data_IF_537738611445
#
_entry.id   IF_537738611445
#
_cell.length_a   1.000
_cell.length_b   1.000
_cell.length_c   1.000
_cell.angle_alpha   90.00
_cell.angle_beta   90.00
_cell.angle_gamma   90.00
#
_symmetry.space_group_name_H-M   'P 1'
#
loop_
_entity.id
_entity.type
_entity.pdbx_description
1 polymer ?
#
# COMPACT_ATOMS: atom_id res chain seq x y z
N UNK A 1 -24.32 13.26 10.11
CA UNK A 1 -23.65 12.32 8.99
C UNK A 1 -22.54 12.32 9.42
N UNK A 2 -21.61 11.15 9.91
CA UNK A 2 -20.56 10.70 10.43
C UNK A 2 -19.82 9.42 9.25
N UNK A 3 -18.90 10.53 8.20
CA UNK A 3 -18.53 9.60 7.25
C UNK A 3 -17.33 8.89 7.61
N UNK A 4 -17.73 7.63 7.12
CA UNK A 4 -16.74 6.14 7.38
C UNK A 4 -15.69 6.38 6.13
N UNK A 5 -14.87 5.38 6.32
CA UNK A 5 -14.38 4.44 4.91
C UNK A 5 -14.94 3.08 5.06
N UNK A 6 -14.94 2.45 4.19
CA UNK A 6 -15.73 1.03 3.97
C UNK A 6 -15.12 0.22 3.32
N UNK A 7 -14.68 -0.68 4.31
CA UNK A 7 -14.15 -1.74 4.05
C UNK A 7 -14.75 -3.36 3.86
N UNK A 8 -14.83 -4.03 2.73
CA UNK A 8 -15.58 -4.82 2.20
C UNK A 8 -15.00 -6.26 2.01
N UNK A 9 -15.18 -7.06 2.20
CA UNK A 9 -14.60 -8.62 2.40
C UNK A 9 -15.69 -9.36 1.61
N UNK A 10 -15.31 -9.82 0.02
CA UNK A 10 -15.84 -10.77 -0.71
C UNK A 10 -15.50 -12.11 -0.68
N UNK A 11 -16.34 -13.15 -1.53
CA UNK A 11 -15.46 -14.28 -2.04
C UNK A 11 -15.66 -15.26 -0.97
N UNK A 12 -14.50 -16.08 -1.02
CA UNK A 12 -14.99 -16.98 -0.33
C UNK A 12 -13.87 -17.01 0.75
N UNK A 13 -14.92 -16.36 2.11
CA UNK A 13 -14.70 -15.93 3.15
C UNK A 13 -13.25 -17.19 4.44
N UNK A 14 -12.54 -16.95 4.45
CA UNK A 14 -11.63 -17.61 4.88
C UNK A 14 -10.82 -17.06 6.22
N UNK A 15 -10.32 -17.63 7.35
CA UNK A 15 -9.58 -17.45 8.65
C UNK A 15 -8.62 -16.31 8.30
N UNK A 16 -8.19 -15.96 7.21
CA UNK A 16 -7.43 -14.60 6.74
C UNK A 16 -8.02 -13.61 7.47
N UNK A 17 -9.14 -13.60 7.11
CA UNK A 17 -10.12 -12.18 7.30
C UNK A 17 -9.41 -11.72 8.73
N UNK A 18 -9.92 -12.46 10.01
CA UNK A 18 -9.83 -12.20 11.20
C UNK A 18 -7.92 -11.72 11.17
N UNK A 19 -7.33 -12.50 10.52
CA UNK A 19 -5.82 -11.83 10.74
C UNK A 19 -5.78 -10.60 10.05
N UNK A 20 -6.20 -10.50 8.70
CA UNK A 20 -6.31 -8.58 8.33
C UNK A 20 -7.15 -7.76 8.80
N UNK A 21 -8.13 -8.11 9.38
CA UNK A 21 -9.15 -7.37 10.44
C UNK A 21 -7.95 -6.91 11.49
N UNK A 22 -7.51 -7.49 12.15
CA UNK A 22 -6.87 -7.85 13.72
C UNK A 22 -5.86 -6.74 13.13
N UNK A 23 -4.83 -6.97 12.17
CA UNK A 23 -3.51 -5.87 11.50
C UNK A 23 -4.05 -4.90 10.62
N UNK A 24 -5.06 -4.69 10.54
CA UNK A 24 -5.56 -3.51 9.94
C UNK A 24 -6.01 -2.38 11.54
N UNK A 25 -6.79 -2.94 12.59
CA UNK A 25 -6.69 -2.00 13.13
C UNK A 25 -5.49 -1.89 14.46
N UNK A 26 -4.83 -2.65 14.21
CA UNK A 26 -3.38 -2.25 14.53
C UNK A 26 -3.14 -0.51 13.62
N UNK A 27 -2.86 -0.95 12.46
CA UNK A 27 -2.29 -0.15 11.64
C UNK A 27 -2.86 1.23 11.84
N UNK A 28 -4.66 1.32 12.13
CA UNK A 28 -5.45 2.70 11.89
C UNK A 28 -5.11 2.74 13.59
N UNK A 29 -4.72 1.71 14.62
CA UNK A 29 -4.24 2.60 15.86
C UNK A 29 -2.62 3.03 15.95
N UNK A 30 -2.00 2.44 15.11
CA UNK A 30 -0.55 3.27 15.11
C UNK A 30 -0.64 4.96 14.14
N UNK A 31 -1.38 4.60 13.34
CA UNK A 31 -1.88 6.29 12.78
C UNK A 31 -2.65 7.23 13.83
N UNK A 32 -2.66 6.93 14.67
CA UNK A 32 -3.69 7.67 15.31
C UNK A 32 -5.00 8.01 15.90
N UNK A 33 -5.91 7.01 14.52
CA UNK A 33 -7.18 6.81 14.35
C UNK A 33 -8.13 6.04 15.49
N UNK A 34 -9.67 6.27 14.93
CA UNK A 34 -10.18 5.49 15.76
C UNK A 34 -10.58 4.26 14.63
N UNK A 35 -10.46 3.01 15.45
CA UNK A 35 -11.24 1.99 14.52
C UNK A 35 -12.27 2.28 14.64
N UNK A 36 -13.36 2.90 14.95
CA UNK A 36 -14.52 3.46 14.19
C UNK A 36 -14.63 4.49 12.53
N UNK A 37 -13.30 4.88 11.98
CA UNK A 37 -13.14 5.37 10.95
C UNK A 37 -13.14 4.37 9.84
N UNK A 38 -13.18 3.41 9.79
CA UNK A 38 -13.23 1.93 9.01
C UNK A 38 -14.44 1.29 9.40
N UNK A 39 -15.27 1.46 8.49
CA UNK A 39 -16.44 0.20 8.66
C UNK A 39 -16.53 -1.15 7.89
N UNK A 40 -16.48 -2.01 8.90
CA UNK A 40 -16.34 -3.73 8.07
C UNK A 40 -17.68 -3.63 6.95
N UNK A 41 -17.71 -4.36 6.18
CA UNK A 41 -19.11 -5.22 5.26
C UNK A 41 -18.25 -6.02 4.79
N UNK A 42 -19.48 -6.98 5.10
CA UNK A 42 -19.73 -8.61 4.03
C UNK A 42 -20.68 -8.70 3.33
N UNK A 43 -20.63 -9.70 2.48
CA UNK A 43 -22.15 -9.98 2.20
C UNK A 43 -23.78 -10.46 2.95
N UNK A 44 -23.22 -10.24 4.36
CA UNK A 44 -24.29 -10.38 5.11
C UNK A 44 -24.92 -8.44 5.61
N UNK A 45 -24.12 -8.04 5.76
CA UNK A 45 -24.54 -6.69 5.90
C UNK A 45 -24.37 -5.58 4.78
N UNK A 46 -24.45 -5.91 3.83
CA UNK A 46 -23.92 -4.56 2.45
C UNK A 46 -25.09 -4.38 2.26
N UNK A 47 -26.73 -5.03 1.82
CA UNK A 47 -27.83 -4.18 1.54
C UNK A 47 -27.91 -2.91 2.67
N UNK A 48 -27.25 -3.43 4.12
CA UNK A 48 -28.20 -2.44 4.76
C UNK A 48 -27.15 -0.91 5.33
N UNK A 49 -25.66 -1.75 4.88
CA UNK A 49 -24.49 -0.75 5.67
C UNK A 49 -23.83 -0.33 4.28
N UNK A 50 -24.13 -0.53 3.14
CA UNK A 50 -22.69 0.07 1.83
C UNK A 50 -23.60 1.12 1.76
N UNK A 51 -22.90 2.25 1.42
CA UNK A 51 -23.11 3.77 1.11
C UNK A 51 -22.06 4.01 0.09
N UNK A 52 -22.74 3.71 -1.01
CA UNK A 52 -21.82 3.62 -2.54
C UNK A 52 -21.46 5.47 -2.50
N UNK A 53 -22.28 6.75 -2.04
CA UNK A 53 -21.12 7.70 -1.74
C UNK A 53 -20.04 7.64 -0.95
N UNK A 54 -19.41 7.24 -0.33
CA UNK A 54 -18.17 7.04 0.85
C UNK A 54 -17.20 6.47 0.26
N UNK A 55 -16.03 6.94 0.87
CA UNK A 55 -14.84 5.68 0.21
C UNK A 55 -14.54 4.36 0.54
N UNK A 56 -14.67 3.51 -0.55
CA UNK A 56 -15.15 2.39 -0.57
C UNK A 56 -13.72 1.59 -0.66
N UNK A 57 -13.20 0.05 -0.29
CA UNK A 57 -12.57 -0.32 -1.00
C UNK A 57 -12.69 -1.59 -0.38
N UNK A 58 -12.47 -3.09 -1.83
CA UNK A 58 -12.83 -4.26 -1.13
C UNK A 58 -11.84 -4.86 -1.76
N UNK A 59 -11.55 -6.05 -0.56
CA UNK A 59 -11.25 -7.43 -0.85
C UNK A 59 -12.20 -8.36 -1.49
N UNK A 60 -11.56 -9.06 -2.90
CA UNK A 60 -11.72 -10.49 -3.14
C UNK A 60 -11.43 -11.85 -3.35
N UNK A 61 -11.76 -12.45 -2.29
CA UNK A 61 -10.89 -13.71 -1.74
C UNK A 61 -11.00 -14.92 -2.85
N UNK A 62 -10.47 -15.58 -3.49
CA UNK A 62 -10.98 -16.22 -4.84
C UNK A 62 -11.23 -18.20 -3.82
N UNK A 63 -11.92 -18.57 -5.03
CA UNK A 63 -12.00 -20.04 -4.35
C UNK A 63 -11.15 -20.74 -5.00
N UNK A 64 -10.47 -22.04 -4.31
CA UNK A 64 -9.51 -22.54 -5.22
C UNK A 64 -10.26 -23.56 -5.90
N UNK A 65 -11.99 -24.18 -6.08
CA UNK A 65 -12.76 -25.11 -6.63
C UNK A 65 -13.10 -23.86 -7.48
N UNK A 66 -13.39 -22.61 -7.76
CA UNK A 66 -13.39 -22.02 -8.53
C UNK A 66 -15.29 -21.33 -8.48
N UNK A 67 -15.66 -21.50 -7.00
CA UNK A 67 -16.43 -21.71 -6.62
C UNK A 67 -17.22 -20.11 -6.43
N UNK A 68 -17.36 -19.42 -7.29
CA UNK A 68 -17.41 -17.55 -6.84
C UNK A 68 -18.29 -17.08 -6.66
N UNK A 69 -18.06 -16.80 -5.37
CA UNK A 69 -19.05 -16.09 -4.42
C UNK A 69 -19.68 -14.47 -4.76
N UNK A 70 -20.70 -13.90 -4.03
CA UNK A 70 -20.77 -12.96 -3.99
C UNK A 70 -20.59 -11.78 -5.09
N UNK A 71 -20.79 -12.64 -6.41
CA UNK A 71 -20.90 -11.66 -7.73
C UNK A 71 -21.73 -10.65 -8.45
N UNK A 72 -22.78 -10.67 -7.68
CA UNK A 72 -23.80 -9.41 -7.46
C UNK A 72 -23.49 -8.41 -6.95
N UNK A 73 -22.88 -8.48 -5.53
CA UNK A 73 -22.04 -7.65 -4.92
C UNK A 73 -21.06 -7.01 -5.83
N UNK A 74 -20.08 -8.02 -6.35
CA UNK A 74 -18.79 -7.17 -7.19
C UNK A 74 -18.84 -6.36 -8.34
N UNK A 75 -20.24 -6.92 -9.13
CA UNK A 75 -20.60 -6.35 -10.11
C UNK A 75 -21.06 -4.91 -9.88
N UNK A 76 -21.91 -5.14 -8.45
CA UNK A 76 -22.20 -3.42 -8.46
C UNK A 76 -21.56 -2.36 -7.52
N UNK A 77 -20.25 -2.94 -7.21
CA UNK A 77 -19.15 -2.23 -6.72
C UNK A 77 -18.55 -2.04 -7.92
N UNK A 78 -18.28 -2.49 -9.06
CA UNK A 78 -17.40 -2.51 -10.29
C UNK A 78 -18.40 -1.40 -10.87
N UNK A 79 -19.88 -1.16 -10.72
CA UNK A 79 -20.49 -0.10 -11.60
C UNK A 79 -20.57 1.13 -10.81
N UNK A 80 -20.12 0.81 -9.10
CA UNK A 80 -20.05 2.17 -8.43
C UNK A 80 -18.62 2.79 -8.61
N UNK A 81 -17.61 2.04 -9.26
CA UNK A 81 -16.40 2.62 -8.88
C UNK A 81 -15.06 2.11 -8.20
N UNK A 82 -15.49 1.24 -7.44
CA UNK A 82 -14.92 0.71 -6.11
C UNK A 82 -13.81 0.05 -6.86
N UNK A 83 -12.25 0.40 -5.91
CA UNK A 83 -11.54 -0.14 -6.40
C UNK A 83 -11.44 -1.92 -5.18
N UNK A 84 -11.24 -2.87 -6.06
CA UNK A 84 -11.43 -4.11 -5.80
C UNK A 84 -10.09 -5.19 -5.99
N UNK A 85 -9.40 -5.45 -4.79
CA UNK A 85 -8.19 -5.93 -4.84
C UNK A 85 -8.43 -7.70 -4.67
N UNK A 86 -8.15 -8.16 -6.01
CA UNK A 86 -7.96 -9.88 -5.89
C UNK A 86 -6.85 -10.43 -5.00
N UNK A 87 -8.03 -11.71 -4.18
CA UNK A 87 -6.69 -12.72 -3.65
C UNK A 87 -6.99 -13.44 -3.82
N UNK A 88 -5.88 -14.48 -4.09
CA UNK A 88 -5.77 -15.70 -4.99
C UNK A 88 -4.90 -16.94 -4.02
N UNK A 89 -5.29 -18.12 -3.96
CA UNK A 89 -4.48 -18.99 -3.46
C UNK A 89 -3.34 -20.11 -3.72
N UNK A 90 -3.23 -19.83 -5.29
CA UNK A 90 -2.53 -20.84 -5.98
C UNK A 90 -2.26 -20.09 -7.08
N UNK A 91 -0.72 -19.65 -7.35
CA UNK A 91 -0.17 -19.52 -7.99
C UNK A 91 0.22 -19.31 -9.38
N UNK A 92 -0.20 -20.51 -9.88
CA UNK A 92 -0.88 -20.42 -11.32
C UNK A 92 -2.24 -20.35 -11.59
N UNK A 93 -3.19 -19.88 -10.59
CA UNK A 93 -4.00 -20.59 -11.08
C UNK A 93 -5.23 -19.57 -10.73
N UNK A 94 -4.46 -18.31 -11.15
CA UNK A 94 -5.60 -16.82 -10.93
C UNK A 94 -7.11 -16.92 -11.68
N UNK A 95 -7.23 -17.15 -13.07
CA UNK A 95 -8.40 -17.19 -13.71
C UNK A 95 -9.09 -18.24 -13.29
N UNK A 96 -8.72 -19.37 -12.29
CA UNK A 96 -9.72 -20.46 -11.80
C UNK A 96 -10.18 -19.96 -10.98
N UNK A 97 -9.09 -18.80 -9.75
CA UNK A 97 -9.86 -18.76 -8.87
C UNK A 97 -10.60 -17.34 -8.57
N UNK A 98 -10.19 -16.68 -9.67
CA UNK A 98 -10.75 -14.83 -9.12
C UNK A 98 -11.69 -15.37 -10.73
N UNK A 99 -13.63 -14.68 -10.37
CA UNK A 99 -14.21 -14.51 -11.41
C UNK A 99 -13.72 -14.09 -12.88
N UNK A 100 -14.13 -14.01 -13.93
CA UNK A 100 -14.12 -13.52 -14.78
C UNK A 100 -13.89 -11.86 -15.09
N UNK A 101 -15.01 -11.19 -14.46
CA UNK A 101 -15.48 -9.89 -13.98
C UNK A 101 -14.22 -9.40 -13.09
N UNK A 102 -13.26 -9.59 -12.32
CA UNK A 102 -12.10 -8.94 -12.07
C UNK A 102 -10.76 -9.42 -12.52
N UNK A 103 -11.11 -9.88 -13.87
CA UNK A 103 -9.79 -10.65 -14.67
C UNK A 103 -8.86 -9.54 -15.18
N UNK A 104 -9.17 -8.31 -15.55
CA UNK A 104 -8.61 -7.19 -15.81
C UNK A 104 -8.29 -6.98 -14.56
N UNK A 105 -8.00 -6.98 -13.21
CA UNK A 105 -7.70 -6.59 -12.27
C UNK A 105 -6.43 -7.11 -11.63
N UNK A 106 -5.28 -7.00 -11.30
CA UNK A 106 -3.95 -6.94 -10.57
C UNK A 106 -4.17 -7.72 -9.45
N UNK A 107 -4.12 -9.10 -8.99
CA UNK A 107 -4.55 -9.21 -7.80
C UNK A 107 -3.23 -10.04 -7.11
N UNK A 108 -3.23 -10.29 -5.82
CA UNK A 108 -1.93 -10.96 -5.02
C UNK A 108 -2.08 -12.40 -4.99
N UNK A 109 -1.24 -13.11 -4.76
CA UNK A 109 -1.18 -14.48 -4.72
C UNK A 109 -0.77 -14.12 -3.07
N UNK A 110 -1.63 -14.87 -2.21
CA UNK A 110 -1.93 -14.58 -1.08
C UNK A 110 -0.53 -15.58 -0.41
N UNK A 111 0.06 -15.33 0.36
CA UNK A 111 1.29 -15.95 1.46
C UNK A 111 0.35 -14.96 2.91
N UNK A 112 1.21 -15.96 3.86
CA UNK A 112 1.13 -15.23 5.28
C UNK A 112 2.06 -13.35 5.56
N UNK A 113 3.01 -13.77 4.70
CA UNK A 113 3.95 -12.75 4.20
C UNK A 113 3.55 -11.42 4.14
N UNK A 114 2.27 -11.76 2.85
CA UNK A 114 1.60 -10.26 2.19
C UNK A 114 0.44 -9.63 2.76
N UNK A 115 0.26 -10.00 4.32
CA UNK A 115 -0.59 -9.91 5.06
C UNK A 115 -0.66 -8.35 5.42
N UNK A 116 0.81 -7.58 6.00
CA UNK A 116 1.28 -6.29 5.77
C UNK A 116 0.59 -5.71 4.46
N UNK A 117 1.24 -5.99 3.46
CA UNK A 117 0.83 -4.93 1.81
C UNK A 117 -0.73 -5.54 1.59
N UNK A 118 -1.56 -6.44 1.58
CA UNK A 118 -2.74 -6.67 1.89
C UNK A 118 -3.47 -5.14 2.59
N UNK A 119 -3.02 -5.05 3.22
CA UNK A 119 -4.13 -4.10 4.50
C UNK A 119 -2.83 -2.78 3.97
N UNK A 120 -1.87 -2.51 3.49
CA UNK A 120 -1.76 -1.57 3.49
C UNK A 120 -2.23 -1.00 2.22
N UNK A 121 -2.31 -1.49 0.64
CA UNK A 121 -3.18 -1.58 -0.22
C UNK A 121 -4.67 -0.56 -0.06
N UNK A 122 -5.19 -1.47 0.80
CA UNK A 122 -6.53 -0.88 1.06
C UNK A 122 -6.23 0.86 1.92
N UNK A 123 -5.27 0.75 3.01
CA UNK A 123 -5.19 2.04 3.48
C UNK A 123 -4.51 3.13 2.84
N UNK A 124 -3.72 2.31 1.26
CA UNK A 124 -3.43 3.14 0.44
C UNK A 124 -4.52 4.06 -0.49
N UNK A 125 -5.67 2.87 -0.70
CA UNK A 125 -6.79 3.16 -1.33
C UNK A 125 -8.08 3.85 -0.96
N UNK A 126 -7.52 4.09 0.49
CA UNK A 126 -8.29 5.20 1.70
C UNK A 126 -7.43 6.47 1.81
N UNK A 127 -6.64 6.84 1.20
CA UNK A 127 -5.65 7.75 1.05
C UNK A 127 -4.96 7.92 2.59
N UNK A 128 -5.06 6.94 3.37
CA UNK A 128 -4.70 6.82 4.85
C UNK A 128 -3.10 6.43 4.49
N UNK A 129 -2.76 5.99 4.06
CA UNK A 129 -1.15 5.78 3.42
C UNK A 129 -0.86 6.11 2.10
N UNK A 130 0.17 7.07 1.86
CA UNK A 130 0.55 7.41 0.51
C UNK A 130 1.14 6.32 -0.61
N UNK A 131 0.75 5.97 -1.40
CA UNK A 131 0.71 5.34 -2.60
C UNK A 131 2.33 5.06 -2.82
N UNK A 132 2.97 5.63 -2.71
CA UNK A 132 4.68 6.18 -3.12
C UNK A 132 5.21 6.46 -1.56
N UNK A 133 5.95 5.62 -1.11
CA UNK A 133 6.66 5.77 0.27
C UNK A 133 8.15 6.42 -0.42
N UNK A 134 8.63 7.45 0.22
CA UNK A 134 9.28 8.45 -0.20
C UNK A 134 10.57 8.54 0.79
N UNK A 135 11.80 7.82 0.25
CA UNK A 135 12.80 8.04 1.21
C UNK A 135 13.98 8.62 0.17
N UNK A 136 14.19 9.47 1.64
CA UNK A 136 15.70 10.48 1.02
C UNK A 136 16.87 9.66 1.95
N UNK A 137 17.92 9.05 1.27
CA UNK A 137 19.23 8.73 1.55
C UNK A 137 20.67 9.76 1.93
N UNK A 138 20.42 10.41 3.28
CA UNK A 138 21.66 11.15 3.41
C UNK A 138 22.73 10.44 3.65
N UNK A 139 23.91 10.94 2.77
CA UNK A 139 25.15 10.47 3.04
C UNK A 139 26.05 11.24 2.61
N UNK A 140 27.59 11.01 3.20
CA UNK A 140 28.59 11.58 2.59
C UNK A 140 29.22 10.87 1.00
N UNK A 141 29.36 11.53 0.04
CA UNK A 141 30.02 11.00 -1.06
C UNK A 141 31.67 10.06 -1.18
N UNK A 142 31.89 10.81 -0.14
CA UNK A 142 33.86 10.46 -0.43
C UNK A 142 33.84 9.35 0.91
N UNK A 143 32.59 8.86 0.94
CA UNK A 143 32.70 7.81 2.59
C UNK A 143 32.04 6.69 1.76
N UNK A 144 30.56 7.18 1.76
CA UNK A 144 29.13 6.11 2.02
C UNK A 144 28.46 5.90 0.31
N UNK A 145 28.85 6.31 -0.77
CA UNK A 145 28.19 5.64 -1.75
C UNK A 145 28.34 4.44 -2.00
N UNK A 146 28.92 4.14 -2.05
CA UNK A 146 28.56 2.52 -2.05
C UNK A 146 27.53 1.59 -1.73
N UNK A 147 27.31 2.04 -0.20
CA UNK A 147 26.64 1.58 0.80
C UNK A 147 24.98 2.76 0.27
N UNK A 148 24.87 4.13 0.24
CA UNK A 148 23.61 4.51 -0.32
C UNK A 148 23.42 3.89 -1.33
N UNK A 149 24.25 3.49 -2.57
CA UNK A 149 23.51 2.81 -3.70
C UNK A 149 22.92 1.41 -3.25
N UNK A 150 23.74 0.52 -2.51
CA UNK A 150 22.86 -0.40 -2.14
C UNK A 150 21.92 -0.56 -1.88
N UNK A 151 21.59 0.37 -0.68
CA UNK A 151 20.35 0.52 0.31
C UNK A 151 19.47 1.27 -0.83
N UNK A 152 19.26 1.92 -1.40
CA UNK A 152 18.93 2.27 -2.58
C UNK A 152 17.81 1.04 -3.39
N UNK A 153 19.02 0.29 -3.84
CA UNK A 153 18.66 -1.37 -4.88
C UNK A 153 18.22 -1.65 -3.79
N UNK A 154 18.40 -2.11 -2.35
CA UNK A 154 17.05 -2.74 -2.05
C UNK A 154 16.01 -2.29 -1.44
N UNK A 155 15.74 -0.92 -1.23
CA UNK A 155 14.58 -0.26 -1.18
C UNK A 155 13.81 -0.14 -2.18
N UNK A 156 14.67 0.03 -3.23
CA UNK A 156 13.46 0.23 -4.61
C UNK A 156 12.50 -0.82 -4.99
N UNK A 157 13.56 -2.25 -4.54
CA UNK A 157 12.51 -3.29 -5.17
C UNK A 157 11.78 -3.55 -4.07
N UNK A 158 11.64 -2.81 -2.43
CA UNK A 158 10.78 -2.99 -1.73
C UNK A 158 9.63 -1.97 -2.19
N UNK A 159 9.52 -1.35 -3.28
CA UNK A 159 8.67 -0.26 -4.05
C UNK A 159 8.63 0.82 -3.24
N UNK A 160 10.02 1.18 -2.93
CA UNK A 160 9.89 2.54 -1.57
C UNK A 160 10.63 3.32 -2.74
N UNK A 161 9.84 4.84 -3.04
CA UNK A 161 10.27 6.00 -4.06
C UNK A 161 11.91 6.65 -3.02
N UNK A 162 12.99 5.95 -3.98
CA UNK A 162 14.18 6.62 -2.87
C UNK A 162 14.90 7.40 -3.85
N UNK A 163 14.95 8.80 -2.97
CA UNK A 163 15.82 9.58 -3.60
C UNK A 163 17.53 10.10 -3.32
N UNK A 164 18.06 9.75 -3.78
CA UNK A 164 19.56 9.98 -3.77
C UNK A 164 20.65 10.40 -4.60
N UNK A 165 21.04 11.67 -4.20
CA UNK A 165 21.61 12.75 -5.01
C UNK A 165 22.53 13.07 -6.13
N UNK A 166 23.15 11.90 -5.96
CA UNK A 166 23.74 11.60 -7.66
C UNK A 166 22.77 11.47 -9.04
N UNK A 167 21.90 10.56 -8.84
CA UNK A 167 21.17 9.75 -9.58
C UNK A 167 19.73 10.16 -10.13
N UNK A 168 19.58 11.78 -9.34
CA UNK A 168 18.27 11.89 -9.31
C UNK A 168 18.08 13.11 -10.16
N UNK A 169 18.89 14.07 -9.55
CA UNK A 169 18.80 15.45 -10.41
C UNK A 169 19.45 15.89 -11.79
N UNK A 170 18.79 16.44 -12.19
CA UNK A 170 19.22 16.29 -13.64
C UNK A 170 20.14 17.57 -13.34
N UNK A 171 21.17 17.98 -14.51
CA UNK A 171 21.99 18.34 -14.95
C UNK A 171 21.52 20.35 -15.91
N UNK A 172 22.23 20.80 -14.75
CA UNK A 172 21.62 22.47 -14.69
C UNK A 172 20.18 22.76 -14.18
N UNK A 173 19.64 21.90 -13.57
CA UNK A 173 18.54 21.93 -12.12
C UNK A 173 19.38 22.60 -11.05
N UNK A 174 18.81 23.73 -9.81
CA UNK A 174 19.39 24.50 -9.06
C UNK A 174 19.15 23.46 -7.96
N UNK A 175 20.35 22.63 -7.67
CA UNK A 175 20.93 21.33 -6.73
C UNK A 175 20.08 21.42 -5.78
N UNK A 176 20.08 23.16 -4.74
CA UNK A 176 19.86 23.11 -3.85
C UNK A 176 18.09 23.00 -3.41
N UNK A 177 17.62 23.82 -4.13
CA UNK A 177 16.17 23.92 -4.69
C UNK A 177 15.69 22.40 -4.21
N UNK A 178 15.70 21.87 -5.13
CA UNK A 178 15.54 20.30 -5.42
C UNK A 178 15.66 19.75 -4.42
N UNK A 179 16.91 19.90 -4.30
CA UNK A 179 17.41 18.67 -2.62
C UNK A 179 16.65 19.05 -1.36
N UNK A 180 16.41 20.23 -1.08
CA UNK A 180 15.33 20.91 -0.26
C UNK A 180 13.99 20.56 -0.60
N UNK A 181 13.27 20.61 -1.90
CA UNK A 181 11.96 19.96 -2.02
C UNK A 181 11.78 18.76 -1.62
N UNK A 182 12.64 18.08 -2.39
CA UNK A 182 12.87 16.13 -2.21
C UNK A 182 13.15 15.87 -0.61
N UNK A 183 13.84 16.36 0.36
CA UNK A 183 13.75 16.28 1.98
C UNK A 183 12.42 16.97 2.88
N UNK A 184 11.82 17.69 1.86
CA UNK A 184 10.51 18.33 2.78
C UNK A 184 8.98 17.64 2.41
N UNK A 185 9.10 16.36 1.01
CA UNK A 185 8.14 15.94 1.00
C UNK A 185 8.70 14.36 0.86
N UNK A 186 9.91 13.95 1.56
CA UNK A 186 10.17 12.53 1.83
C UNK A 186 9.21 12.01 3.58
N UNK A 187 8.98 10.69 3.61
CA UNK A 187 8.63 10.84 4.65
C UNK A 187 8.81 10.06 5.56
N UNK A 188 10.75 9.43 5.37
CA UNK A 188 11.36 9.04 5.94
C UNK A 188 13.12 9.19 5.38
N UNK A 189 13.89 10.20 6.48
CA UNK A 189 15.20 10.72 5.95
C UNK A 189 16.09 9.21 6.61
N UNK A 190 17.00 8.69 5.46
CA UNK A 190 18.08 7.66 6.37
C UNK A 190 19.26 8.98 6.31
N UNK A 191 20.19 8.60 7.41
CA UNK A 191 21.52 9.43 7.23
C UNK A 191 22.12 7.69 7.43
N UNK A 192 23.25 7.92 6.59
CA UNK A 192 24.39 7.13 7.02
C UNK A 192 25.32 8.01 7.51
N UNK A 193 25.42 8.32 8.93
CA UNK A 193 26.47 8.18 9.85
C UNK A 193 28.07 8.14 10.03
N UNK A 194 28.62 9.05 8.83
CA UNK A 194 30.19 8.09 8.97
C UNK A 194 30.90 9.36 9.87
N UNK A 195 32.08 9.10 9.94
CA UNK A 195 33.20 10.28 10.61
C UNK A 195 33.39 11.42 9.95
N UNK A 196 33.30 11.49 8.66
CA UNK A 196 33.73 12.84 8.78
C UNK A 196 32.22 13.62 7.99
N UNK A 197 30.90 12.74 8.07
CA UNK A 197 29.58 13.29 7.96
C UNK A 197 28.88 14.74 8.21
N UNK A 198 29.32 15.21 9.73
CA UNK A 198 28.86 16.55 9.91
C UNK A 198 30.31 17.55 9.30
N UNK A 199 30.89 17.16 8.63
CA UNK A 199 32.11 17.93 8.06
C UNK A 199 31.87 18.80 6.59
N UNK A 200 31.14 17.73 5.89
CA UNK A 200 30.33 18.32 4.76
C UNK A 200 29.28 19.31 4.71
N UNK A 201 29.67 20.40 4.02
CA UNK A 201 28.68 21.56 3.79
C UNK A 201 27.78 20.97 4.30
N UNK A 202 27.27 19.99 3.00
CA UNK A 202 25.78 19.45 2.32
C UNK A 202 25.24 18.27 3.72
N UNK A 203 25.85 17.85 4.41
CA UNK A 203 25.04 17.40 5.97
C UNK A 203 25.41 17.80 7.42
N UNK A 204 25.24 19.12 7.24
CA UNK A 204 25.54 20.30 8.68
C UNK A 204 23.71 20.35 8.61
#
# INVERSE_FOLDING_TARGET
MQYHYQLIFLGTLTPIKDDLLNLLNQKISDLGLEKSIIKIIDENNFDEEYCGNQPTFAYYFGDINGNFQNLNITKKLIRDGTMILPIFFDEDSFSKQIPQLLENQNGIFYKKSENERIVNIALEGFELLRTTRKIFISYKRTESTSVAIQLYEALERHNFDVFLDTHSIAKAEPFQDELWHRMTDCDVIVLLNTKGFLESHWCK
#
